data_IF_693826161494
#
_entry.id   IF_693826161494
#
_cell.length_a   1.000
_cell.length_b   1.000
_cell.length_c   1.000
_cell.angle_alpha   90.00
_cell.angle_beta   90.00
_cell.angle_gamma   90.00
#
_symmetry.space_group_name_H-M   'P 1'
#
loop_
_entity.id
_entity.type
_entity.pdbx_description
1 polymer ?
#
# COMPACT_ATOMS: atom_id res chain seq x y z
N UNK A 1 -55.79 29.13 -17.12
CA UNK A 1 -55.71 27.79 -16.73
C UNK A 1 -54.18 27.41 -17.31
N UNK A 2 -52.90 27.88 -16.49
CA UNK A 2 -52.44 27.27 -15.55
C UNK A 2 -51.20 25.96 -15.63
N UNK A 3 -50.13 25.80 -15.19
CA UNK A 3 -49.07 24.80 -14.84
C UNK A 3 -49.19 23.72 -15.22
N UNK A 4 -48.81 23.15 -15.14
CA UNK A 4 -46.84 23.34 -15.61
C UNK A 4 -46.38 22.32 -16.68
N UNK A 5 -45.09 22.29 -17.65
CA UNK A 5 -43.78 22.11 -17.06
C UNK A 5 -43.56 20.83 -16.26
N UNK A 6 -42.24 20.47 -16.52
CA UNK A 6 -41.43 19.55 -16.52
C UNK A 6 -42.03 18.08 -16.59
N UNK A 7 -40.93 16.54 -16.53
CA UNK A 7 -39.71 16.64 -16.37
C UNK A 7 -39.34 15.53 -17.17
N UNK A 8 -38.22 15.28 -18.34
CA UNK A 8 -37.14 14.15 -18.04
C UNK A 8 -36.30 14.51 -18.61
N UNK A 9 -35.10 14.71 -18.47
CA UNK A 9 -33.51 14.56 -18.98
C UNK A 9 -32.97 14.56 -18.91
N UNK A 10 -32.58 12.80 -18.26
CA UNK A 10 -31.64 12.16 -17.10
C UNK A 10 -31.27 10.92 -17.94
N UNK A 11 -30.45 10.88 -18.52
CA UNK A 11 -29.86 9.99 -19.45
C UNK A 11 -28.44 10.56 -19.51
N UNK A 12 -27.28 11.30 -18.72
CA UNK A 12 -26.09 11.32 -19.22
C UNK A 12 -25.33 10.79 -18.01
N UNK A 13 -25.38 11.04 -17.09
CA UNK A 13 -24.90 11.06 -15.78
C UNK A 13 -24.33 9.51 -15.46
N UNK A 14 -24.37 8.63 -16.47
CA UNK A 14 -24.34 7.28 -16.18
C UNK A 14 -22.91 6.38 -16.09
N UNK A 15 -21.75 7.58 -17.08
CA UNK A 15 -19.96 6.91 -17.24
C UNK A 15 -19.16 8.02 -17.02
N UNK A 16 -18.41 8.18 -15.64
CA UNK A 16 -17.79 8.96 -15.93
C UNK A 16 -16.75 9.31 -13.76
N UNK A 17 -18.08 9.09 -12.87
CA UNK A 17 -18.07 9.60 -11.67
C UNK A 17 -16.75 8.89 -11.06
N UNK A 18 -15.72 9.04 -10.43
CA UNK A 18 -14.97 8.30 -9.61
C UNK A 18 -15.59 7.52 -8.53
N UNK A 19 -15.07 6.60 -8.33
CA UNK A 19 -15.34 5.70 -6.89
C UNK A 19 -15.16 6.33 -5.39
N UNK A 20 -14.53 7.18 -5.32
CA UNK A 20 -13.99 7.65 -4.32
C UNK A 20 -14.06 9.39 -4.67
N UNK A 21 -14.79 9.67 -5.19
CA UNK A 21 -15.50 10.83 -5.00
C UNK A 21 -15.84 11.47 -4.07
N UNK A 22 -15.48 12.73 -3.16
CA UNK A 22 -16.20 12.80 -1.48
C UNK A 22 -15.13 11.94 -0.72
N UNK A 23 -14.40 11.27 -1.01
CA UNK A 23 -14.01 9.94 0.02
C UNK A 23 -13.55 11.03 1.14
N UNK A 24 -13.97 10.99 2.67
CA UNK A 24 -13.34 11.89 3.45
C UNK A 24 -12.05 10.62 4.26
N UNK A 25 -11.02 11.59 4.70
CA UNK A 25 -10.21 10.90 5.50
C UNK A 25 -10.08 9.82 6.72
N UNK A 26 -11.27 10.60 7.74
CA UNK A 26 -11.53 10.26 8.89
C UNK A 26 -11.96 8.24 8.63
N UNK A 27 -13.19 8.70 7.42
CA UNK A 27 -13.58 7.91 7.31
C UNK A 27 -12.92 6.33 6.92
N UNK A 28 -11.78 7.11 5.80
CA UNK A 28 -11.06 5.93 5.70
C UNK A 28 -9.64 5.65 6.57
N UNK A 29 -9.98 6.38 7.97
CA UNK A 29 -8.75 5.91 8.55
C UNK A 29 -9.52 5.36 9.58
N UNK A 30 -10.58 5.50 9.73
CA UNK A 30 -12.23 4.83 10.65
C UNK A 30 -11.61 3.01 10.21
N UNK A 31 -12.06 2.88 8.85
CA UNK A 31 -12.51 1.79 7.98
C UNK A 31 -10.96 0.88 8.66
N UNK A 32 -9.65 1.34 8.60
CA UNK A 32 -8.15 0.63 8.78
C UNK A 32 -8.01 -0.26 9.67
N UNK A 33 -9.36 0.12 10.82
CA UNK A 33 -9.51 -0.96 12.26
C UNK A 33 -9.61 -1.81 12.02
N UNK A 34 -10.42 -2.20 10.63
CA UNK A 34 -10.61 -3.38 10.04
C UNK A 34 -9.27 -4.16 9.53
N UNK A 35 -8.03 -3.74 9.67
CA UNK A 35 -6.82 -4.36 9.31
C UNK A 35 -6.72 -5.59 10.60
N UNK A 36 -7.13 -4.98 11.89
CA UNK A 36 -7.26 -6.04 12.87
C UNK A 36 -7.96 -7.14 13.31
N UNK A 37 -9.22 -7.31 12.03
CA UNK A 37 -10.42 -8.22 12.34
C UNK A 37 -9.55 -9.70 12.02
N UNK A 38 -9.96 -10.22 12.51
CA UNK A 38 -9.63 -11.83 12.26
C UNK A 38 -10.43 -12.76 12.02
N UNK A 39 -10.98 -13.79 11.12
CA UNK A 39 -9.71 -14.14 9.77
C UNK A 39 -10.35 -12.06 9.03
N UNK A 40 -8.76 -12.26 8.44
CA UNK A 40 -8.82 -10.91 7.43
C UNK A 40 -9.40 -11.55 6.74
N UNK A 41 -10.45 -10.69 5.87
CA UNK A 41 -11.11 -10.55 4.60
C UNK A 41 -9.81 -9.92 3.48
N UNK A 42 -9.86 -10.24 2.46
CA UNK A 42 -8.61 -9.81 1.61
C UNK A 42 -9.41 -8.66 0.58
N UNK A 43 -10.90 -8.70 0.00
CA UNK A 43 -11.58 -8.03 -0.54
C UNK A 43 -12.00 -6.55 -0.06
N UNK A 44 -12.06 -6.73 1.42
CA UNK A 44 -12.48 -6.05 2.37
C UNK A 44 -10.93 -5.16 2.71
N UNK A 45 -10.38 -5.64 2.64
CA UNK A 45 -8.77 -4.72 3.17
C UNK A 45 -8.06 -4.40 1.80
N UNK A 46 -8.16 -5.05 0.59
CA UNK A 46 -7.38 -4.39 -0.43
C UNK A 46 -8.59 -3.31 -1.07
N UNK A 47 -9.98 -2.85 -0.84
CA UNK A 47 -10.65 -1.68 -0.82
C UNK A 47 -10.30 -0.48 0.02
N UNK A 48 -10.07 -0.86 1.49
CA UNK A 48 -9.20 0.11 2.30
C UNK A 48 -8.28 0.61 2.03
N UNK A 49 -7.30 -0.61 1.58
CA UNK A 49 -6.02 0.71 1.15
C UNK A 49 -5.68 1.41 0.00
N UNK A 50 -7.31 0.57 -1.00
CA UNK A 50 -7.06 1.33 -2.21
C UNK A 50 -7.65 3.23 -1.77
N UNK A 51 -8.42 3.11 -0.99
CA UNK A 51 -9.17 4.29 -0.57
C UNK A 51 -8.18 5.20 0.14
N UNK A 52 -7.05 4.49 1.09
CA UNK A 52 -5.93 5.23 1.46
C UNK A 52 -4.61 5.97 0.75
N UNK A 53 -4.44 4.80 -0.01
CA UNK A 53 -3.46 4.99 -1.17
C UNK A 53 -4.04 6.15 -2.34
N UNK A 54 -5.26 6.56 -2.85
CA UNK A 54 -5.94 7.07 -3.39
C UNK A 54 -5.90 8.65 -2.77
N UNK A 55 -6.26 8.55 -0.76
CA UNK A 55 -6.30 9.92 -0.63
C UNK A 55 -4.55 10.74 -0.57
N UNK A 56 -3.60 9.49 0.01
CA UNK A 56 -2.28 10.11 -0.03
C UNK A 56 -1.90 10.86 -1.47
N UNK A 57 -2.01 9.81 -2.93
CA UNK A 57 -1.98 10.14 -4.03
C UNK A 57 -3.05 11.90 -4.64
N UNK A 58 -3.40 11.97 -4.02
CA UNK A 58 -4.52 13.51 -3.91
C UNK A 58 -4.00 14.17 -3.09
N UNK A 59 -2.26 14.16 -2.38
CA UNK A 59 -1.96 15.22 -1.41
C UNK A 59 -2.13 15.32 -0.26
N UNK A 60 -3.44 14.18 -0.28
CA UNK A 60 -3.74 14.47 1.37
C UNK A 60 -2.79 14.46 2.30
N UNK A 61 -2.88 15.62 3.46
CA UNK A 61 -2.12 15.34 4.66
C UNK A 61 -2.44 14.34 5.57
N UNK A 62 -1.62 13.43 6.40
CA UNK A 62 -2.11 12.63 7.12
C UNK A 62 -1.22 13.05 8.50
N UNK A 63 -1.40 13.01 9.53
CA UNK A 63 -0.51 13.53 10.99
C UNK A 63 0.24 12.14 11.22
N UNK A 64 1.62 12.83 11.57
CA UNK A 64 2.11 11.27 11.99
C UNK A 64 1.26 10.17 12.76
N UNK A 65 0.42 10.60 13.75
CA UNK A 65 0.00 9.76 14.67
C UNK A 65 -1.20 8.56 13.92
N UNK A 66 -1.63 9.33 12.69
CA UNK A 66 -2.86 8.75 12.10
C UNK A 66 -1.94 7.93 10.92
N UNK A 67 -1.17 8.08 10.98
CA UNK A 67 -0.26 7.04 9.56
C UNK A 67 0.08 6.03 9.98
N UNK A 68 1.04 6.89 11.30
CA UNK A 68 1.89 5.46 12.22
C UNK A 68 0.69 4.77 12.65
N UNK A 69 -0.67 4.61 13.30
CA UNK A 69 -1.93 4.00 13.42
C UNK A 69 -1.88 2.91 12.38
N UNK A 70 -2.26 3.76 11.10
CA UNK A 70 -3.27 3.11 9.94
C UNK A 70 -1.92 2.13 9.47
N UNK A 71 -0.30 2.64 9.81
CA UNK A 71 0.71 1.51 9.29
C UNK A 71 0.72 -0.06 10.25
N UNK A 72 0.94 0.26 12.00
CA UNK A 72 0.53 -0.78 12.09
C UNK A 72 -0.27 -1.43 12.06
N UNK A 73 -1.72 -0.92 11.70
CA UNK A 73 -2.96 -1.40 11.94
C UNK A 73 -2.54 -2.58 9.97
N UNK A 74 -2.17 -1.91 9.34
CA UNK A 74 -1.39 -2.52 8.21
C UNK A 74 -0.70 -3.78 8.18
N UNK A 75 0.30 -3.72 9.11
CA UNK A 75 1.54 -4.46 9.08
C UNK A 75 0.52 -6.20 9.40
N UNK A 76 -0.51 -6.20 9.89
CA UNK A 76 -1.62 -7.14 10.64
C UNK A 76 -1.47 -8.33 9.00
N UNK A 77 -2.01 -7.36 7.64
CA UNK A 77 -2.31 -8.03 6.33
C UNK A 77 -1.09 -8.91 5.65
N UNK A 78 0.07 -8.53 6.14
CA UNK A 78 1.09 -9.75 6.24
C UNK A 78 0.85 -11.45 6.63
N UNK A 79 -0.63 -10.93 7.10
CA UNK A 79 -0.67 -12.65 7.71
C UNK A 79 -1.37 -13.21 6.69
N UNK A 80 -1.84 -12.39 5.63
CA UNK A 80 -2.63 -13.16 4.36
C UNK A 80 -1.95 -13.79 3.12
N UNK A 81 -2.22 -14.61 2.74
CA UNK A 81 -1.69 -15.53 1.33
C UNK A 81 -2.23 -14.81 -0.11
N UNK A 82 -3.08 -13.81 0.41
CA UNK A 82 -3.55 -13.04 -1.24
C UNK A 82 -2.72 -12.18 -1.96
N UNK A 83 -2.46 -12.62 -2.83
CA UNK A 83 -1.15 -11.63 -3.77
C UNK A 83 -1.52 -10.48 -4.00
N UNK A 84 -2.94 -10.18 -4.28
CA UNK A 84 -3.47 -8.50 -4.29
C UNK A 84 -3.37 -7.83 -3.31
N UNK A 85 -3.79 -8.65 -1.97
CA UNK A 85 -3.22 -8.08 -0.78
C UNK A 85 -1.79 -7.54 -0.53
N UNK A 86 -1.27 -8.67 -0.98
CA UNK A 86 0.22 -8.52 -0.65
C UNK A 86 0.87 -7.12 -1.25
N UNK A 87 0.40 -7.53 -2.73
CA UNK A 87 0.76 -6.08 -3.49
C UNK A 87 0.90 -4.71 -2.78
N UNK A 88 -0.59 -4.70 -2.42
CA UNK A 88 -0.89 -3.42 -1.92
C UNK A 88 -0.71 -2.72 -0.76
N UNK A 89 -0.15 -4.19 0.39
CA UNK A 89 0.72 -3.88 1.41
C UNK A 89 1.84 -3.04 1.02
N UNK A 90 2.40 -3.36 0.18
CA UNK A 90 4.48 -2.93 -0.65
C UNK A 90 3.81 -1.60 -1.23
N UNK A 91 3.14 -1.37 -1.74
CA UNK A 91 2.22 0.33 -2.19
C UNK A 91 2.04 0.72 -1.04
N UNK A 92 1.39 0.62 0.01
CA UNK A 92 0.67 1.00 1.30
C UNK A 92 2.26 1.49 2.20
N UNK A 93 3.27 0.41 2.10
CA UNK A 93 4.37 0.54 3.07
C UNK A 93 5.43 1.62 2.63
N UNK A 94 5.63 2.23 1.27
CA UNK A 94 6.14 2.94 0.97
C UNK A 94 5.22 4.59 0.97
N UNK A 95 4.31 4.65 0.37
CA UNK A 95 3.47 5.77 0.92
C UNK A 95 3.36 6.54 2.31
N UNK A 96 3.06 5.57 3.47
CA UNK A 96 2.74 5.78 4.56
C UNK A 96 4.35 6.00 5.26
N UNK A 97 5.69 5.31 4.70
CA UNK A 97 6.89 5.48 5.31
C UNK A 97 7.18 6.69 5.51
N UNK A 98 6.96 7.78 4.55
CA UNK A 98 7.41 9.00 4.68
C UNK A 98 6.69 9.95 5.85
N UNK A 99 6.02 9.35 6.73
CA UNK A 99 4.82 10.00 7.39
C UNK A 99 4.80 9.49 8.69
N UNK A 100 4.64 8.13 8.43
CA UNK A 100 4.31 6.90 10.13
C UNK A 100 5.88 6.93 10.83
N UNK A 101 5.92 6.57 11.82
CA UNK A 101 7.21 6.30 12.86
C UNK A 101 6.94 4.80 13.27
N UNK A 102 8.27 4.53 13.72
CA UNK A 102 8.80 3.32 13.54
C UNK A 102 8.42 1.96 12.79
N UNK A 103 8.37 2.60 11.46
CA UNK A 103 8.33 1.76 10.24
C UNK A 103 9.04 0.58 10.32
N UNK A 104 10.07 0.36 11.10
CA UNK A 104 11.03 -0.75 10.90
C UNK A 104 10.57 -2.04 11.18
N UNK A 105 9.49 -1.97 11.48
CA UNK A 105 8.73 -3.05 11.80
C UNK A 105 8.29 -4.07 11.31
N UNK A 106 8.60 -3.56 9.74
CA UNK A 106 7.94 -4.46 8.74
C UNK A 106 9.54 -5.45 7.80
N UNK A 107 10.59 -4.96 8.45
CA UNK A 107 11.45 -5.18 7.80
C UNK A 107 11.53 -7.10 7.45
N UNK A 108 11.52 -7.16 8.91
CA UNK A 108 11.74 -9.00 8.81
C UNK A 108 10.61 -9.63 8.21
N UNK A 109 9.49 -9.21 7.66
CA UNK A 109 8.75 -9.72 6.67
C UNK A 109 8.95 -9.16 4.96
N UNK A 110 9.33 -8.54 4.82
CA UNK A 110 10.24 -7.58 3.64
C UNK A 110 11.55 -8.68 3.46
N UNK A 111 11.94 -8.69 4.19
CA UNK A 111 13.48 -9.59 3.90
C UNK A 111 13.12 -11.21 4.07
N UNK A 112 12.46 -11.37 3.95
CA UNK A 112 11.56 -13.03 4.01
C UNK A 112 10.82 -12.95 2.61
N UNK A 113 10.23 -12.00 2.14
CA UNK A 113 9.41 -11.97 1.12
C UNK A 113 10.25 -11.77 0.08
N UNK A 114 11.34 -11.23 -0.08
CA UNK A 114 12.73 -10.88 -0.74
C UNK A 114 13.56 -12.37 -1.05
N UNK A 115 13.23 -12.52 0.09
CA UNK A 115 14.42 -14.37 0.06
C UNK A 115 12.98 -15.35 -0.21
N UNK A 116 11.90 -15.31 -0.54
CA UNK A 116 10.89 -15.94 -1.01
C UNK A 116 11.30 -17.19 -2.65
N UNK A 117 10.12 -17.87 -2.53
CA UNK A 117 10.35 -18.75 -3.93
C UNK A 117 9.50 -17.78 -4.79
N UNK A 118 8.57 -16.87 -4.46
CA UNK A 118 7.91 -16.25 -5.42
C UNK A 118 8.43 -14.87 -6.09
N UNK A 119 8.95 -15.03 -6.97
CA UNK A 119 9.47 -13.55 -7.60
C UNK A 119 9.15 -12.61 -8.06
N UNK A 120 7.45 -12.51 -7.76
CA UNK A 120 6.52 -11.38 -7.98
C UNK A 120 6.52 -10.82 -6.31
N UNK A 121 6.81 -11.52 -5.41
CA UNK A 121 7.18 -10.58 -4.12
C UNK A 121 8.57 -10.05 -3.88
N UNK A 122 9.24 -10.86 -4.67
CA UNK A 122 10.73 -10.85 -4.19
C UNK A 122 11.20 -9.19 -4.72
N UNK A 123 10.71 -9.08 -5.87
CA UNK A 123 11.04 -7.85 -6.83
C UNK A 123 10.42 -7.09 -5.96
N UNK A 124 9.35 -7.12 -5.38
CA UNK A 124 8.17 -5.92 -5.12
C UNK A 124 8.76 -5.34 -3.07
N UNK A 125 9.39 -6.62 -2.88
CA UNK A 125 9.70 -6.89 -1.36
C UNK A 125 11.18 -5.60 -1.05
N UNK A 126 11.73 -5.93 -2.27
CA UNK A 126 13.30 -5.08 -2.71
C UNK A 126 12.67 -3.61 -2.22
N UNK A 127 11.77 -3.33 -3.36
CA UNK A 127 11.76 -1.55 -3.42
C UNK A 127 10.99 -1.30 -1.74
N UNK A 128 10.13 -1.68 -1.55
CA UNK A 128 9.09 -1.61 -0.32
C UNK A 128 10.37 -1.23 1.02
N UNK A 129 11.33 -2.64 1.16
CA UNK A 129 12.69 -2.95 2.35
C UNK A 129 13.60 -1.45 1.73
N UNK A 130 14.25 -1.12 0.67
CA UNK A 130 14.73 -0.32 0.57
C UNK A 130 14.20 1.09 1.17
N UNK A 131 13.00 1.99 0.80
CA UNK A 131 12.32 2.76 1.47
C UNK A 131 11.96 3.05 2.62
N UNK A 132 12.73 1.47 3.60
CA UNK A 132 12.07 1.64 4.89
C UNK A 132 13.52 1.85 5.62
N UNK A 133 14.97 2.08 4.69
CA UNK A 133 16.27 1.46 4.99
C UNK A 133 16.83 2.66 5.32
N UNK A 134 17.37 2.67 6.84
CA UNK A 134 18.51 3.77 7.15
C UNK A 134 19.70 3.67 7.07
N UNK A 135 21.09 4.42 7.04
CA UNK A 135 22.15 3.92 6.86
C UNK A 135 22.72 3.30 8.46
N UNK A 136 21.97 3.19 9.16
CA UNK A 136 22.39 2.06 10.15
C UNK A 136 21.73 0.76 9.69
N UNK A 137 20.68 0.64 8.93
CA UNK A 137 20.18 -0.31 8.72
C UNK A 137 20.64 -1.86 7.60
N UNK A 138 21.73 -0.36 6.71
CA UNK A 138 22.28 -0.63 5.31
C UNK A 138 22.94 -2.28 5.78
N UNK A 139 23.90 -1.90 6.35
CA UNK A 139 24.34 -3.01 6.44
C UNK A 139 24.10 -4.92 6.91
N UNK A 140 22.36 -4.49 7.74
CA UNK A 140 21.98 -5.85 7.15
C UNK A 140 20.87 -6.29 6.84
N UNK A 141 20.82 -5.47 5.33
CA UNK A 141 20.24 -5.53 3.79
C UNK A 141 21.44 -5.52 3.06
N UNK A 142 22.56 -5.46 3.04
CA UNK A 142 23.71 -5.23 1.62
C UNK A 142 23.64 -6.80 1.30
N UNK A 143 23.91 -7.46 2.08
CA UNK A 143 24.16 -9.07 1.29
C UNK A 143 22.98 -9.43 0.39
N UNK A 144 21.75 -9.04 0.91
CA UNK A 144 20.52 -9.66 0.38
C UNK A 144 20.28 -8.53 -1.14
N UNK A 145 20.60 -7.21 -1.27
CA UNK A 145 21.01 -6.58 -2.38
C UNK A 145 21.68 -7.19 -3.22
N UNK A 146 23.33 -7.74 -2.48
CA UNK A 146 24.47 -8.12 -3.46
C UNK A 146 23.82 -9.20 -4.08
N UNK A 147 22.55 -10.39 -3.82
CA UNK A 147 22.32 -11.41 -4.10
C UNK A 147 21.36 -10.73 -5.26
N UNK A 148 20.38 -10.09 -4.65
CA UNK A 148 19.45 -9.85 -5.89
C UNK A 148 19.72 -9.07 -7.16
N UNK A 149 20.96 -7.79 -6.88
CA UNK A 149 21.58 -7.50 -8.39
C UNK A 149 21.66 -8.68 -9.11
N UNK A 150 22.78 -9.55 -9.11
CA UNK A 150 23.09 -10.70 -9.88
C UNK A 150 22.24 -11.73 -9.83
N UNK A 151 20.38 -11.51 -9.18
CA UNK A 151 19.70 -12.33 -9.52
C UNK A 151 19.06 -12.89 -10.99
N UNK A 152 19.01 -14.09 -11.82
CA UNK A 152 18.59 -14.30 -13.14
C UNK A 152 17.72 -13.68 -13.79
N UNK A 153 16.39 -13.71 -12.54
CA UNK A 153 15.43 -12.87 -13.02
C UNK A 153 15.15 -11.23 -12.96
N UNK A 154 15.22 -10.81 -14.02
CA UNK A 154 15.45 -9.35 -14.59
C UNK A 154 14.33 -8.61 -14.17
N UNK A 155 13.70 -9.11 -13.33
CA UNK A 155 12.92 -8.24 -12.48
C UNK A 155 13.20 -8.14 -11.01
N UNK A 156 14.19 -8.97 -10.37
CA UNK A 156 14.31 -8.98 -9.15
C UNK A 156 15.68 -8.12 -9.36
N UNK A 157 16.90 -7.95 -10.45
CA UNK A 157 17.71 -7.19 -10.91
C UNK A 157 17.38 -5.99 -10.83
N UNK A 158 16.56 -5.94 -11.89
CA UNK A 158 16.30 -4.32 -12.31
C UNK A 158 15.50 -3.94 -10.94
N UNK A 159 15.21 -4.61 -10.38
CA UNK A 159 14.25 -3.79 -9.05
C UNK A 159 15.08 -3.51 -8.15
N UNK A 160 16.21 -4.19 -7.99
CA UNK A 160 17.09 -3.54 -6.98
C UNK A 160 18.51 -3.06 -7.39
N UNK A 161 18.79 -2.44 -8.40
CA UNK A 161 19.68 -1.98 -9.17
C UNK A 161 18.89 -0.35 -8.99
N UNK A 162 17.59 -0.63 -9.55
CA UNK A 162 16.70 0.60 -9.46
C UNK A 162 16.63 1.28 -7.87
N UNK A 163 16.64 0.38 -6.46
CA UNK A 163 16.69 0.60 -5.50
C UNK A 163 18.11 0.96 -4.50
N UNK A 164 18.89 1.15 -5.71
CA UNK A 164 20.49 1.16 -4.82
C UNK A 164 20.91 2.77 -5.55
N UNK A 165 20.45 3.28 -6.10
CA UNK A 165 20.26 4.60 -6.73
C UNK A 165 19.49 6.23 -5.49
#
# INVERSE_FOLDING_TARGET
MHYLRQDKKDEEDGRGSNPFQGLDKATALQEARTFNESPINPRRCIHILTKILYLLNQGQQFGTTEATEAFFAMTKLFQSKDPMLRRMVYLAIKELSTVAEDVIIVTSSLTKDMTGREEAYCANAIRALCMITDATMLQAIERYMKQAIVDKSHSVSSNALVSSL
#
